data_IF_237999303674
#
_entry.id   IF_237999303674
#
_cell.length_a   1.000
_cell.length_b   1.000
_cell.length_c   1.000
_cell.angle_alpha   90.00
_cell.angle_beta   90.00
_cell.angle_gamma   90.00
#
_symmetry.space_group_name_H-M   'P 1'
#
loop_
_entity.id
_entity.type
_entity.pdbx_description
1 polymer ?
#
# COMPACT_ATOMS: atom_id res chain seq x y z
N UNK A 1 -23.83 3.79 0.36
CA UNK A 1 -22.18 4.60 -0.53
C UNK A 1 -22.71 5.43 -0.97
N UNK A 2 -23.37 5.68 -1.87
CA UNK A 2 -24.26 6.19 -2.82
C UNK A 2 -24.76 8.04 -1.88
N UNK A 3 -25.30 7.38 -1.02
CA UNK A 3 -26.04 8.69 -0.06
C UNK A 3 -24.74 9.31 0.36
N UNK A 4 -23.87 8.47 0.58
CA UNK A 4 -22.91 9.17 1.89
C UNK A 4 -22.15 10.30 0.83
N UNK A 5 -21.67 9.69 0.00
CA UNK A 5 -21.02 11.10 -1.43
C UNK A 5 -22.11 11.63 -1.73
N UNK A 6 -23.24 11.74 -1.92
CA UNK A 6 -24.27 13.04 -2.01
C UNK A 6 -23.99 13.87 -0.66
N UNK A 7 -23.95 13.03 0.35
CA UNK A 7 -24.13 14.65 1.73
C UNK A 7 -22.55 14.98 1.81
N UNK A 8 -21.75 14.30 1.10
CA UNK A 8 -20.32 15.15 1.16
C UNK A 8 -19.87 15.58 -0.07
N UNK A 9 -20.68 15.64 -1.52
CA UNK A 9 -20.73 16.75 -2.08
C UNK A 9 -21.93 18.18 -2.02
N UNK A 10 -22.40 17.91 -0.77
CA UNK A 10 -23.34 19.15 -0.60
C UNK A 10 -22.91 19.41 0.57
N UNK A 11 -21.59 19.29 1.43
CA UNK A 11 -21.31 20.48 2.52
C UNK A 11 -19.85 20.41 1.33
N UNK A 12 -19.48 21.76 1.50
CA UNK A 12 -18.36 22.11 1.15
C UNK A 12 -17.02 22.02 2.14
N UNK A 13 -16.57 20.72 2.45
CA UNK A 13 -16.01 20.24 3.47
C UNK A 13 -14.47 20.85 2.66
N UNK A 14 -13.74 21.46 3.19
CA UNK A 14 -12.43 22.16 3.35
C UNK A 14 -11.13 20.82 3.33
N UNK A 15 -10.22 21.08 2.51
CA UNK A 15 -9.48 20.15 2.15
C UNK A 15 -8.75 19.13 3.48
N UNK A 16 -8.78 19.92 4.41
CA UNK A 16 -8.27 19.72 5.55
C UNK A 16 -8.78 18.71 6.37
N UNK A 17 -10.62 18.94 5.92
CA UNK A 17 -11.47 18.14 6.68
C UNK A 17 -11.62 16.85 6.03
N UNK A 18 -11.73 17.19 4.64
CA UNK A 18 -11.56 16.09 3.74
C UNK A 18 -10.75 14.86 4.06
N UNK A 19 -9.18 15.48 3.85
CA UNK A 19 -8.26 14.58 4.21
C UNK A 19 -8.74 13.60 5.35
N UNK A 20 -8.87 14.67 6.95
CA UNK A 20 -9.11 13.96 7.67
C UNK A 20 -10.35 12.86 7.41
N UNK A 21 -10.88 12.86 7.05
CA UNK A 21 -12.37 12.33 7.01
C UNK A 21 -12.05 11.21 5.84
N UNK A 22 -11.31 10.98 4.90
CA UNK A 22 -11.29 10.15 4.01
C UNK A 22 -9.83 9.20 4.31
N UNK A 23 -8.79 9.63 4.97
CA UNK A 23 -7.78 8.95 4.48
C UNK A 23 -7.10 8.86 6.33
N UNK A 24 -7.28 9.10 7.41
CA UNK A 24 -6.75 8.77 8.70
C UNK A 24 -8.72 8.68 9.64
N UNK A 25 -9.94 8.78 8.89
CA UNK A 25 -11.10 8.19 9.67
C UNK A 25 -10.80 6.85 9.80
N UNK A 26 -11.03 5.98 10.84
CA UNK A 26 -11.07 4.22 10.74
C UNK A 26 -11.88 3.66 10.00
N UNK A 27 -13.16 4.51 10.01
CA UNK A 27 -14.25 3.77 8.92
C UNK A 27 -14.15 3.59 8.05
N UNK A 28 -13.15 4.47 7.58
CA UNK A 28 -12.74 4.83 5.47
C UNK A 28 -11.85 4.00 5.51
N UNK A 29 -10.74 3.66 6.26
CA UNK A 29 -9.64 2.25 6.90
C UNK A 29 -10.11 0.97 7.29
N UNK A 30 -11.77 0.89 7.70
CA UNK A 30 -12.45 -0.44 7.83
C UNK A 30 -12.75 -0.83 5.89
N UNK A 31 -13.18 -0.24 5.82
CA UNK A 31 -13.62 -0.28 4.03
C UNK A 31 -12.06 -1.01 3.02
N UNK A 32 -11.09 -0.10 3.25
CA UNK A 32 -9.61 -1.31 2.71
C UNK A 32 -9.80 -2.87 3.37
N UNK A 33 -9.75 -3.03 4.55
CA UNK A 33 -9.55 -3.94 5.49
C UNK A 33 -10.34 -4.89 4.74
N UNK A 34 -11.90 -4.29 4.78
CA UNK A 34 -13.12 -5.70 3.94
C UNK A 34 -12.67 -5.62 2.73
N UNK A 35 -12.62 -4.82 1.97
CA UNK A 35 -12.10 -4.87 0.68
C UNK A 35 -11.35 -6.00 0.35
N UNK A 36 -10.12 -5.55 1.14
CA UNK A 36 -9.37 -7.30 0.99
C UNK A 36 -9.50 -8.46 1.43
N UNK A 37 -10.48 -8.67 2.66
CA UNK A 37 -11.14 -9.70 2.86
C UNK A 37 -12.07 -10.13 1.55
N UNK A 38 -12.74 -9.15 1.00
CA UNK A 38 -13.52 -10.03 -0.42
C UNK A 38 -12.80 -10.23 -1.51
N UNK A 39 -11.53 -9.44 -1.89
CA UNK A 39 -10.45 -9.88 -2.45
C UNK A 39 -10.23 -11.25 -2.20
N UNK A 40 -10.02 -11.60 -0.92
CA UNK A 40 -9.21 -13.43 -1.00
C UNK A 40 -10.51 -13.66 -1.32
N UNK A 41 -11.75 -14.15 -0.80
CA UNK A 41 -12.42 -15.08 -1.24
C UNK A 41 -12.79 -14.76 -2.70
N UNK A 42 -13.32 -14.09 -3.40
CA UNK A 42 -13.24 -14.15 -4.70
C UNK A 42 -11.78 -14.83 -5.44
N UNK A 43 -10.71 -14.57 -4.65
CA UNK A 43 -9.38 -15.40 -5.31
C UNK A 43 -9.37 -16.65 -5.18
N UNK A 44 -10.28 -17.10 -3.86
CA UNK A 44 -9.86 -18.41 -3.55
C UNK A 44 -10.76 -19.37 -4.93
N UNK A 45 -12.32 -18.61 -5.26
CA UNK A 45 -13.41 -19.36 -6.21
C UNK A 45 -12.44 -18.90 -7.69
N UNK A 46 -11.77 -18.28 -8.22
CA UNK A 46 -11.50 -17.70 -9.31
C UNK A 46 -9.98 -18.41 -9.40
N UNK A 47 -9.02 -18.29 -9.02
CA UNK A 47 -7.85 -19.15 -9.16
C UNK A 47 -7.47 -20.21 -9.99
N UNK A 48 -8.31 -21.12 -10.10
CA UNK A 48 -8.15 -22.64 -10.28
C UNK A 48 -8.67 -22.28 -12.04
N UNK A 49 -9.61 -21.19 -12.47
CA UNK A 49 -9.89 -20.85 -13.65
C UNK A 49 -8.84 -20.07 -14.23
N UNK A 50 -8.25 -19.86 -13.67
CA UNK A 50 -6.60 -18.60 -14.50
C UNK A 50 -5.47 -19.40 -14.82
N UNK A 51 -5.59 -19.39 -16.10
CA UNK A 51 -4.63 -20.17 -17.15
C UNK A 51 -3.79 -19.03 -16.59
N UNK A 52 -2.48 -19.35 -17.44
CA UNK A 52 -1.39 -18.92 -17.65
C UNK A 52 -1.42 -17.78 -18.55
N UNK A 53 -1.97 -18.08 -19.57
CA UNK A 53 -2.27 -16.87 -20.23
C UNK A 53 -3.33 -15.45 -20.41
N UNK A 54 -4.53 -16.48 -19.46
CA UNK A 54 -4.84 -15.19 -18.80
C UNK A 54 -4.48 -14.25 -17.95
N UNK A 55 -3.48 -14.74 -16.72
CA UNK A 55 -2.84 -13.79 -16.15
C UNK A 55 -2.23 -13.00 -16.57
N UNK A 56 -1.19 -13.24 -17.65
CA UNK A 56 -0.49 -12.74 -18.31
C UNK A 56 -1.10 -11.45 -18.61
N UNK A 57 -2.31 -11.74 -19.48
CA UNK A 57 -2.99 -10.80 -19.92
C UNK A 57 -3.33 -9.71 -19.02
N UNK A 58 -4.11 -10.15 -18.31
CA UNK A 58 -4.97 -9.60 -16.50
C UNK A 58 -3.82 -8.65 -15.67
N UNK A 59 -2.58 -9.32 -15.79
CA UNK A 59 -1.48 -8.41 -15.25
C UNK A 59 -1.19 -7.22 -16.10
N UNK A 60 -1.22 -7.24 -17.78
CA UNK A 60 -0.93 -5.94 -18.27
C UNK A 60 -2.08 -4.87 -18.55
N UNK A 61 -3.52 -5.94 -18.44
CA UNK A 61 -4.96 -4.88 -18.25
C UNK A 61 -4.62 -4.59 -16.76
N UNK A 62 -4.63 -4.68 -15.71
CA UNK A 62 -4.31 -4.17 -14.42
C UNK A 62 -3.61 -3.26 -14.42
N UNK A 63 -1.94 -3.03 -14.49
CA UNK A 63 -1.17 -2.15 -14.83
C UNK A 63 -1.77 -0.69 -15.88
N UNK A 64 -2.06 -1.25 -17.19
CA UNK A 64 -2.44 -0.19 -18.23
C UNK A 64 -3.67 0.42 -17.33
N UNK A 65 -5.12 -0.07 -16.44
CA UNK A 65 -6.04 0.46 -16.11
C UNK A 65 -5.40 1.28 -14.61
N UNK A 66 -4.43 1.07 -13.59
CA UNK A 66 -3.35 1.90 -13.18
C UNK A 66 -3.64 3.24 -13.14
N UNK A 67 -2.53 3.19 -14.62
CA UNK A 67 -2.13 4.43 -15.45
C UNK A 67 -2.94 5.45 -15.35
N UNK A 68 -4.28 4.72 -16.48
CA UNK A 68 -5.76 5.75 -16.74
C UNK A 68 -6.12 5.95 -15.86
N UNK A 69 -6.06 5.11 -14.69
CA UNK A 69 -7.05 5.72 -13.67
C UNK A 69 -5.63 7.06 -12.71
N UNK A 70 -4.41 6.70 -13.18
CA UNK A 70 -3.62 7.83 -12.31
C UNK A 70 -3.44 9.37 -13.27
N UNK A 71 -4.03 9.20 -14.78
CA UNK A 71 -4.08 10.40 -15.51
C UNK A 71 -5.26 11.32 -15.28
N UNK A 72 -6.99 10.11 -14.91
CA UNK A 72 -7.44 10.73 -15.41
C UNK A 72 -7.68 11.71 -13.76
N UNK A 73 -7.05 10.83 -12.75
CA UNK A 73 -6.77 11.15 -11.12
C UNK A 73 -6.47 12.55 -11.15
N UNK A 74 -5.45 13.04 -11.73
CA UNK A 74 -4.76 14.21 -11.83
C UNK A 74 -5.34 15.40 -12.46
N UNK A 75 -6.02 14.85 -13.80
CA UNK A 75 -6.54 16.03 -14.50
C UNK A 75 -8.04 16.09 -13.73
N UNK A 76 -8.71 15.24 -13.47
CA UNK A 76 -10.45 15.88 -14.08
C UNK A 76 -10.68 15.07 -12.02
N UNK A 77 -10.01 14.91 -11.36
CA UNK A 77 -10.67 14.16 -9.63
C UNK A 77 -9.86 15.21 -8.73
N UNK A 78 -11.12 15.69 -7.79
CA UNK A 78 -10.61 16.96 -6.92
C UNK A 78 -9.71 16.10 -5.66
N UNK A 79 -8.46 16.34 -5.69
CA UNK A 79 -7.47 15.73 -4.73
C UNK A 79 -8.18 14.85 -3.50
N UNK A 80 -9.26 15.74 -2.67
CA UNK A 80 -10.25 14.90 -1.52
C UNK A 80 -10.55 13.87 -2.10
N UNK A 81 -11.33 13.32 -3.13
CA UNK A 81 -11.15 11.62 -3.73
C UNK A 81 -10.24 11.00 -4.06
N UNK A 82 -9.07 11.47 -4.29
CA UNK A 82 -7.49 10.74 -4.66
C UNK A 82 -6.83 10.12 -4.01
N UNK A 83 -7.27 10.57 -2.60
CA UNK A 83 -6.17 10.77 -1.48
C UNK A 83 -6.59 8.36 -1.20
N UNK A 84 -8.29 8.07 -1.39
CA UNK A 84 -7.96 7.19 -1.31
C UNK A 84 -9.22 6.19 -1.78
N UNK A 85 -10.67 6.75 -1.62
CA UNK A 85 -11.97 6.16 -2.87
C UNK A 85 -11.96 5.78 -4.25
N UNK A 86 -11.08 6.63 -4.99
CA UNK A 86 -10.62 6.81 -6.50
C UNK A 86 -9.83 5.53 -6.72
N UNK A 87 -9.21 5.01 -5.77
CA UNK A 87 -7.85 4.18 -6.20
C UNK A 87 -8.03 2.93 -6.11
N UNK A 88 -9.10 2.60 -5.12
CA UNK A 88 -9.65 1.69 -3.95
C UNK A 88 -9.87 0.27 -5.30
N UNK A 89 -10.23 0.92 -6.47
CA UNK A 89 -11.00 0.13 -7.63
C UNK A 89 -9.79 -0.74 -8.13
N UNK A 90 -8.92 0.45 -8.63
CA UNK A 90 -7.81 -0.03 -9.46
C UNK A 90 -6.73 -0.85 -8.92
N UNK A 91 -6.51 -0.43 -7.40
CA UNK A 91 -5.44 -1.21 -6.87
C UNK A 91 -5.97 -2.68 -5.89
N UNK A 92 -7.55 -2.72 -5.59
CA UNK A 92 -8.01 -4.12 -5.79
C UNK A 92 -7.70 -4.72 -6.75
N UNK A 93 -8.27 -4.49 -7.76
CA UNK A 93 -7.79 -5.20 -9.23
C UNK A 93 -6.20 -5.74 -9.15
N UNK A 94 -5.02 -4.58 -8.96
CA UNK A 94 -4.34 -4.95 -9.39
C UNK A 94 -3.70 -6.49 -8.17
N UNK A 95 -3.92 -6.14 -7.26
CA UNK A 95 -3.53 -7.22 -6.04
C UNK A 95 -4.19 -8.22 -6.23
N UNK A 96 -5.57 -8.84 -6.84
CA UNK A 96 -6.35 -9.60 -7.16
C UNK A 96 -5.73 -10.48 -8.32
N UNK A 97 -4.96 -9.68 -9.15
CA UNK A 97 -4.16 -10.01 -10.53
C UNK A 97 -3.19 -10.49 -10.06
N UNK A 98 -2.32 -10.14 -9.64
CA UNK A 98 -1.14 -10.42 -8.92
C UNK A 98 -1.17 -11.22 -8.32
N UNK A 99 -1.67 -11.61 -7.11
CA UNK A 99 -1.69 -12.70 -6.19
C UNK A 99 -2.41 -13.96 -7.12
N UNK A 100 -2.69 -14.50 -8.22
CA UNK A 100 -2.52 -15.61 -8.86
C UNK A 100 -1.27 -16.24 -9.44
N UNK A 101 -0.54 -15.35 -8.99
CA UNK A 101 1.43 -15.60 -9.36
C UNK A 101 1.73 -16.58 -10.35
N UNK A 102 0.85 -16.69 -11.71
CA UNK A 102 1.06 -17.24 -12.70
C UNK A 102 1.25 -16.46 -14.47
N UNK A 103 1.16 -15.05 -13.81
CA UNK A 103 1.37 -13.90 -15.03
C UNK A 103 2.94 -14.21 -15.49
N UNK A 104 3.18 -13.31 -16.73
CA UNK A 104 4.42 -12.53 -16.73
C UNK A 104 5.69 -12.29 -16.04
N UNK A 105 4.83 -11.41 -15.50
CA UNK A 105 5.09 -10.07 -14.86
C UNK A 105 5.60 -10.81 -13.80
N UNK A 106 4.63 -11.20 -13.09
CA UNK A 106 4.48 -11.64 -11.53
C UNK A 106 5.62 -12.87 -11.54
N UNK A 107 6.31 -13.43 -12.78
CA UNK A 107 7.22 -14.47 -12.47
C UNK A 107 8.62 -13.64 -12.92
N UNK A 108 8.97 -12.56 -13.39
CA UNK A 108 10.04 -11.24 -13.47
C UNK A 108 10.09 -10.89 -11.76
N UNK A 109 8.98 -10.59 -11.25
CA UNK A 109 8.79 -9.90 -9.94
C UNK A 109 9.48 -10.98 -8.89
N UNK A 110 8.95 -12.57 -9.11
CA UNK A 110 9.45 -13.75 -8.26
C UNK A 110 10.74 -13.70 -8.04
N UNK A 111 11.77 -12.77 -8.01
CA UNK A 111 12.98 -12.89 -7.52
C UNK A 111 13.17 -13.18 -5.89
N UNK A 112 14.39 -13.43 -5.33
CA UNK A 112 14.76 -13.76 -4.31
C UNK A 112 15.23 -12.22 -3.03
N UNK A 113 15.30 -11.04 -4.45
CA UNK A 113 15.64 -10.11 -3.83
C UNK A 113 14.27 -9.11 -2.89
N UNK A 114 13.37 -9.60 -4.31
CA UNK A 114 11.94 -8.89 -4.37
C UNK A 114 11.33 -9.50 -3.15
N UNK A 115 11.38 -10.64 -2.92
CA UNK A 115 10.42 -11.45 -1.85
C UNK A 115 11.65 -11.38 -0.23
N UNK A 116 12.15 -10.69 -0.58
CA UNK A 116 13.02 -10.39 0.70
C UNK A 116 12.89 -8.89 1.24
N UNK A 117 12.37 -7.74 0.17
CA UNK A 117 11.87 -7.02 0.20
C UNK A 117 10.09 -6.92 0.82
N UNK A 118 10.04 -7.63 0.18
CA UNK A 118 8.59 -8.05 0.67
C UNK A 118 8.13 -8.34 1.97
N UNK A 119 9.05 -9.61 2.17
CA UNK A 119 8.82 -9.48 3.58
C UNK A 119 9.16 -8.56 5.36
N UNK A 120 10.36 -7.57 5.17
CA UNK A 120 10.42 -5.97 5.58
C UNK A 120 9.38 -5.59 4.88
N UNK A 121 8.38 -4.94 4.27
CA UNK A 121 7.56 -3.96 3.79
C UNK A 121 6.55 -3.90 4.75
N UNK A 122 6.21 -4.58 5.80
CA UNK A 122 5.41 -4.34 7.27
C UNK A 122 6.55 -2.67 8.39
N UNK A 123 7.29 -4.05 8.42
CA UNK A 123 8.30 -2.79 9.40
C UNK A 123 8.72 -2.11 8.80
N UNK A 124 9.36 -2.07 7.07
CA UNK A 124 9.65 -0.50 6.77
C UNK A 124 7.96 0.44 6.70
N UNK A 125 6.91 0.57 6.40
CA UNK A 125 6.00 0.88 6.72
C UNK A 125 5.98 1.38 7.99
N UNK A 126 5.70 1.23 8.67
CA UNK A 126 5.91 1.34 10.00
C UNK A 126 6.98 2.57 10.66
N UNK A 127 8.48 2.24 10.44
CA UNK A 127 9.23 3.40 10.50
C UNK A 127 9.51 4.74 9.18
N UNK A 128 9.17 4.30 8.29
CA UNK A 128 9.86 5.23 7.31
C UNK A 128 8.91 6.52 7.55
N UNK A 129 8.04 6.68 7.84
CA UNK A 129 7.52 7.80 8.89
C UNK A 129 8.02 8.36 9.47
N UNK A 130 8.28 8.07 10.59
CA UNK A 130 8.82 7.87 11.74
C UNK A 130 10.72 8.70 11.53
N UNK A 131 11.33 8.09 10.50
CA UNK A 131 12.46 8.29 9.94
C UNK A 131 12.48 9.86 9.29
N UNK A 132 11.64 9.70 8.18
CA UNK A 132 12.08 10.55 7.61
C UNK A 132 11.31 11.93 8.52
N UNK A 133 10.02 12.01 8.88
CA UNK A 133 9.92 13.30 10.29
C UNK A 133 11.15 13.30 10.41
N UNK A 134 12.17 12.79 11.13
CA UNK A 134 13.43 13.10 12.43
C UNK A 134 14.18 13.69 11.62
N UNK A 135 14.36 12.92 10.24
CA UNK A 135 15.16 13.53 9.36
C UNK A 135 15.13 15.03 8.70
N UNK A 136 13.53 15.30 8.43
CA UNK A 136 13.57 16.48 8.45
C UNK A 136 13.41 17.33 9.12
N UNK A 137 13.03 17.27 10.25
CA UNK A 137 13.18 18.15 11.42
C UNK A 137 14.54 18.64 11.63
N UNK A 138 15.24 17.46 11.66
CA UNK A 138 16.77 17.63 11.89
C UNK A 138 17.70 18.67 10.93
N UNK A 139 17.29 18.44 9.90
CA UNK A 139 18.10 19.02 8.77
C UNK A 139 17.46 20.27 8.08
N UNK A 140 16.40 20.51 8.39
CA UNK A 140 15.05 21.85 8.04
C UNK A 140 16.06 22.97 8.94
N UNK A 141 15.64 22.44 10.17
CA UNK A 141 16.13 23.67 11.04
C UNK A 141 17.84 23.50 11.42
N UNK A 142 18.36 22.47 10.99
CA UNK A 142 20.19 22.96 11.36
C UNK A 142 20.68 23.56 10.09
N UNK A 143 20.30 23.22 9.32
CA UNK A 143 20.79 23.78 7.82
C UNK A 143 20.27 25.05 6.67
N UNK A 144 18.65 25.26 7.00
CA UNK A 144 18.03 25.89 6.07
C UNK A 144 18.26 25.51 4.61
N UNK A 145 18.95 24.84 3.86
CA UNK A 145 18.51 24.28 2.46
C UNK A 145 19.32 23.01 2.43
N UNK A 146 18.55 21.99 2.64
CA UNK A 146 19.06 20.99 2.35
C UNK A 146 18.47 20.42 0.64
N UNK A 147 18.92 19.76 -0.24
CA UNK A 147 18.45 19.43 -1.36
C UNK A 147 17.46 18.34 -0.96
N UNK A 148 15.79 18.17 -0.88
CA UNK A 148 15.32 17.53 -0.31
C UNK A 148 15.07 15.63 -1.00
N UNK A 149 15.75 15.48 -1.96
CA UNK A 149 16.19 14.28 -2.92
C UNK A 149 17.16 13.57 -1.95
N UNK A 150 18.12 14.17 -1.20
CA UNK A 150 19.23 13.39 -0.37
C UNK A 150 18.55 13.19 0.69
N UNK A 151 17.56 14.22 1.43
CA UNK A 151 16.55 13.50 2.27
C UNK A 151 15.93 12.17 2.52
N UNK A 152 15.44 12.32 1.34
CA UNK A 152 14.40 11.15 0.75
C UNK A 152 15.00 9.88 0.49
N UNK A 153 16.49 9.76 0.21
CA UNK A 153 17.19 9.04 0.00
C UNK A 153 17.65 8.16 1.10
N UNK A 154 18.60 9.15 1.94
CA UNK A 154 19.09 8.79 3.48
C UNK A 154 17.51 7.94 3.62
N UNK A 155 16.58 8.93 3.96
CA UNK A 155 15.68 7.95 4.65
C UNK A 155 14.91 6.87 4.58
N UNK A 156 15.01 6.19 2.99
CA UNK A 156 14.89 5.30 2.68
C UNK A 156 16.05 4.23 2.71
N UNK A 157 17.06 4.53 3.19
CA UNK A 157 18.37 3.97 2.72
C UNK A 157 18.55 3.58 4.83
N UNK A 158 18.14 4.32 5.71
CA UNK A 158 18.05 4.12 7.31
C UNK A 158 16.50 3.71 7.22
N UNK A 159 15.43 3.72 6.75
CA UNK A 159 13.98 2.94 7.00
C UNK A 159 14.46 1.36 6.44
N UNK A 160 15.17 1.07 5.26
CA UNK A 160 15.42 -0.72 4.75
C UNK A 160 16.12 -0.92 5.85
N UNK A 161 17.13 -0.69 6.31
CA UNK A 161 18.43 -1.12 7.79
C UNK A 161 17.48 -1.06 8.77
N UNK A 162 16.88 -0.44 9.50
CA UNK A 162 15.82 -0.84 9.92
C UNK A 162 14.96 -1.19 10.11
N UNK A 163 14.27 -1.63 9.03
CA UNK A 163 13.10 -2.54 9.10
C UNK A 163 13.93 -4.07 8.63
N UNK A 164 15.11 -4.24 8.38
CA UNK A 164 15.96 -5.64 8.40
C UNK A 164 15.83 -6.00 9.58
N UNK A 165 16.47 -5.17 10.53
CA UNK A 165 17.13 -5.09 11.82
C UNK A 165 15.83 -6.07 12.71
N UNK A 166 14.94 -5.06 12.61
CA UNK A 166 13.10 -5.74 13.48
C UNK A 166 13.17 -6.88 12.73
N UNK A 167 12.87 -7.11 11.54
CA UNK A 167 12.56 -8.36 11.30
C UNK A 167 13.26 -9.11 11.89
N UNK A 168 14.16 -9.21 11.81
CA UNK A 168 16.02 -10.29 12.64
C UNK A 168 15.00 -10.41 13.54
N UNK A 169 15.02 -9.29 14.30
CA UNK A 169 14.22 -9.55 15.80
C UNK A 169 13.44 -10.53 16.39
N UNK A 170 12.58 -9.52 15.36
CA UNK A 170 10.75 -10.63 15.55
C UNK A 170 10.71 -11.41 15.27
N UNK A 171 11.27 -11.65 14.08
CA UNK A 171 11.72 -13.39 13.44
C UNK A 171 12.39 -14.01 14.61
N UNK A 172 13.25 -13.80 14.92
CA UNK A 172 13.98 -14.99 16.23
C UNK A 172 13.30 -15.16 17.26
N UNK A 173 12.23 -14.05 17.83
CA UNK A 173 12.13 -13.81 18.95
C UNK A 173 10.55 -14.25 18.93
N UNK A 174 10.14 -14.62 17.99
CA UNK A 174 8.54 -15.01 17.98
C UNK A 174 7.91 -15.63 18.94
N UNK A 175 7.42 -14.64 19.80
CA UNK A 175 6.53 -15.29 20.78
C UNK A 175 5.63 -15.61 20.53
N UNK A 176 5.02 -15.90 19.27
CA UNK A 176 4.27 -16.87 18.80
C UNK A 176 4.23 -18.14 18.33
N UNK A 177 5.75 -18.08 18.38
CA UNK A 177 6.64 -19.83 18.64
C UNK A 177 6.53 -20.41 19.61
N UNK A 178 6.49 -19.29 20.41
CA UNK A 178 7.17 -20.01 22.04
C UNK A 178 5.30 -20.13 22.80
N UNK A 179 4.75 -19.32 22.20
CA UNK A 179 3.09 -19.53 22.77
C UNK A 179 2.19 -20.63 21.94
N UNK A 180 2.84 -21.18 20.59
CA UNK A 180 2.29 -22.61 19.83
C UNK A 180 3.19 -23.51 20.52
N UNK A 181 4.32 -23.66 21.13
CA UNK A 181 4.52 -24.77 22.01
C UNK A 181 4.43 -25.00 23.64
N UNK A 182 3.73 -23.76 24.21
CA UNK A 182 2.66 -24.13 25.21
C UNK A 182 1.07 -24.90 25.08
N UNK A 183 0.45 -24.41 24.18
CA UNK A 183 -0.71 -24.66 23.82
C UNK A 183 -0.27 -26.67 23.02
N UNK A 184 0.38 -26.76 22.60
CA UNK A 184 0.68 -28.29 22.72
C UNK A 184 1.09 -28.90 23.97
#
# INVERSE_FOLDING_TARGET
MLAIITIIIKFNITEELGTWFYYVNPVFRFIDFFSGVLLYEIYLRIQQYITRKKATILEFISILMLFIFMYIGISKIPLIYRWDIYYIFPISFLILVFSFDKGFISKILNNSLLKKLGKISMEFYLIHQIVLVFLVQRFYFSIGSFPELKIILMAMCISVLFSYLLNKYISKDSIFLKLKKRIK
#
